data_IF_186956867419
#
_entry.id   IF_186956867419
#
_cell.length_a   1.000
_cell.length_b   1.000
_cell.length_c   1.000
_cell.angle_alpha   90.00
_cell.angle_beta   90.00
_cell.angle_gamma   90.00
#
_symmetry.space_group_name_H-M   'P 1'
#
loop_
_entity.id
_entity.type
_entity.pdbx_description
1 polymer ?
#
# COMPACT_ATOMS: atom_id res chain seq x y z
N UNK A 1 10.88 8.37 -8.05
CA UNK A 1 10.58 7.08 -7.98
C UNK A 1 11.44 5.84 -7.24
N UNK A 2 10.85 5.90 -5.87
CA UNK A 2 10.95 5.44 -4.94
C UNK A 2 10.02 4.39 -4.14
N UNK A 3 11.15 3.77 -3.32
CA UNK A 3 10.28 1.99 -2.61
C UNK A 3 9.46 2.96 -1.61
N UNK A 4 7.87 3.30 -1.90
CA UNK A 4 7.34 4.01 -0.69
C UNK A 4 6.33 3.37 -0.95
N UNK A 5 5.51 2.71 0.53
CA UNK A 5 4.24 2.13 0.53
C UNK A 5 4.06 1.74 2.35
N UNK A 6 2.90 1.27 2.78
CA UNK A 6 2.74 1.18 4.18
C UNK A 6 3.30 0.60 4.49
N UNK A 7 4.02 -0.64 4.35
CA UNK A 7 5.33 -1.37 4.54
C UNK A 7 6.40 -1.36 4.63
N UNK A 8 7.11 -0.16 3.42
CA UNK A 8 8.32 0.36 3.50
C UNK A 8 8.11 2.21 3.20
N UNK A 9 8.24 2.38 4.78
CA UNK A 9 7.93 3.89 4.64
C UNK A 9 9.79 4.75 4.63
N UNK A 10 11.07 4.46 4.87
CA UNK A 10 11.46 4.50 5.82
C UNK A 10 12.65 5.35 4.62
N UNK A 11 12.61 4.76 3.12
CA UNK A 11 13.26 5.17 2.12
C UNK A 11 12.59 6.22 1.54
N UNK A 12 11.98 6.62 1.89
CA UNK A 12 11.02 8.24 1.28
C UNK A 12 10.72 8.91 2.08
N UNK A 13 10.26 8.78 2.93
CA UNK A 13 9.51 9.49 4.72
C UNK A 13 11.41 9.88 5.19
N UNK A 14 11.50 11.86 5.12
CA UNK A 14 12.16 12.08 6.00
C UNK A 14 13.03 13.14 5.09
N UNK A 15 14.31 13.21 4.96
CA UNK A 15 14.87 14.24 4.35
C UNK A 15 14.44 14.11 2.53
N UNK A 16 14.56 12.92 1.86
CA UNK A 16 14.06 12.95 0.50
C UNK A 16 12.69 13.18 0.40
N UNK A 17 11.43 13.25 1.14
CA UNK A 17 10.51 13.31 1.54
C UNK A 17 9.97 15.34 1.83
N UNK A 18 10.86 15.75 2.30
CA UNK A 18 11.44 17.39 2.43
C UNK A 18 11.79 17.61 1.28
N UNK A 19 13.09 17.40 0.64
CA UNK A 19 13.93 18.17 -0.58
C UNK A 19 12.77 17.52 -1.53
N UNK A 20 11.93 16.54 -1.83
CA UNK A 20 10.85 16.58 -2.90
C UNK A 20 9.81 17.89 -2.94
N UNK A 21 9.24 17.78 -1.86
CA UNK A 21 8.41 19.00 -1.62
C UNK A 21 8.68 20.24 -1.62
N UNK A 22 9.94 20.56 -0.93
CA UNK A 22 10.77 21.95 -0.88
C UNK A 22 11.13 22.33 -2.72
N UNK A 23 11.46 21.65 -3.32
CA UNK A 23 11.75 21.30 -5.11
C UNK A 23 10.18 21.73 -5.75
N UNK A 24 9.25 21.61 -5.18
CA UNK A 24 7.84 20.95 -5.75
C UNK A 24 7.71 19.89 -6.95
N UNK A 25 9.09 18.95 -6.83
CA UNK A 25 8.99 17.80 -7.39
C UNK A 25 7.78 16.72 -6.73
N UNK A 26 7.81 16.12 -7.78
CA UNK A 26 6.37 15.07 -7.70
C UNK A 26 7.29 13.79 -7.56
N UNK A 27 6.57 12.64 -6.87
CA UNK A 27 7.05 11.61 -6.80
C UNK A 27 5.54 10.72 -6.96
N UNK A 28 6.75 9.51 -7.26
CA UNK A 28 5.98 8.33 -8.50
C UNK A 28 6.01 7.08 -7.92
N UNK A 29 5.73 6.83 -6.60
CA UNK A 29 6.21 5.96 -5.92
C UNK A 29 6.56 3.93 -6.51
N UNK A 30 7.19 3.60 -6.60
CA UNK A 30 7.17 1.91 -7.23
C UNK A 30 7.08 1.20 -5.84
N UNK A 31 6.47 -0.11 -6.31
CA UNK A 31 6.00 -0.82 -5.44
C UNK A 31 4.59 -0.79 -4.06
N UNK A 32 4.18 0.04 -4.66
CA UNK A 32 2.42 0.13 -4.26
C UNK A 32 2.03 -0.69 -3.11
N UNK A 33 1.97 -2.12 -3.86
CA UNK A 33 1.34 -2.66 -3.05
C UNK A 33 2.02 -3.86 -2.29
N UNK A 34 3.28 -3.66 -2.37
CA UNK A 34 4.30 -4.58 -1.74
C UNK A 34 4.92 -5.59 -2.34
N UNK A 35 4.90 -6.11 -3.67
CA UNK A 35 4.99 -7.39 -4.22
C UNK A 35 3.91 -8.03 -4.02
N UNK A 36 2.69 -7.46 -4.00
CA UNK A 36 1.05 -7.69 -3.71
C UNK A 36 0.77 -8.65 -2.00
N UNK A 37 1.75 -8.33 -1.15
CA UNK A 37 1.74 -8.29 0.17
C UNK A 37 0.27 -7.91 0.49
N UNK A 38 -0.02 -6.32 0.18
CA UNK A 38 -0.89 -5.26 0.70
C UNK A 38 -2.22 -5.54 -0.23
N UNK A 39 -2.37 -6.78 -1.08
CA UNK A 39 -3.62 -6.77 -1.51
C UNK A 39 -4.60 -7.89 -0.65
N UNK A 40 -3.59 -8.39 0.31
CA UNK A 40 -4.27 -9.12 1.71
C UNK A 40 -4.30 -10.47 1.37
N UNK A 41 -3.67 -11.12 0.12
CA UNK A 41 -3.60 -12.65 0.00
C UNK A 41 -2.38 -13.71 0.52
N UNK A 42 -2.15 -12.79 1.47
CA UNK A 42 -0.77 -13.19 2.62
C UNK A 42 -1.41 -13.34 3.54
N UNK A 43 -2.02 -14.02 4.21
CA UNK A 43 -2.69 -14.09 5.50
C UNK A 43 -2.01 -14.95 7.05
N UNK A 44 -1.99 -14.76 7.59
CA UNK A 44 -1.51 -15.89 8.70
C UNK A 44 -2.52 -17.27 8.41
N UNK A 45 -1.39 -18.35 8.58
CA UNK A 45 -2.38 -19.92 7.96
C UNK A 45 -1.95 -19.82 6.69
N UNK A 46 -2.16 -19.20 5.79
CA UNK A 46 -1.73 -19.41 4.29
C UNK A 46 -0.44 -19.68 4.18
N UNK A 47 -0.36 -20.75 3.88
CA UNK A 47 1.00 -21.29 3.34
C UNK A 47 1.36 -21.81 1.96
N UNK A 48 0.61 -21.48 0.98
CA UNK A 48 0.95 -21.31 -0.67
C UNK A 48 0.15 -19.67 -1.27
N UNK A 49 0.79 -19.10 -2.02
CA UNK A 49 0.41 -18.47 -2.78
C UNK A 49 1.07 -18.44 -4.32
N UNK A 50 -0.12 -18.30 -5.09
CA UNK A 50 0.67 -18.66 -6.41
C UNK A 50 1.07 -17.71 -6.96
N UNK A 51 2.04 -17.26 -6.77
CA UNK A 51 3.03 -15.68 -7.35
C UNK A 51 4.21 -15.71 -7.50
N UNK A 52 5.32 -16.35 -8.74
CA UNK A 52 7.04 -15.92 -8.70
C UNK A 52 6.95 -14.54 -7.95
N UNK A 53 6.24 -13.82 -7.04
CA UNK A 53 6.54 -13.05 -6.36
C UNK A 53 6.39 -13.31 -4.53
N UNK A 54 5.83 -14.17 -4.41
CA UNK A 54 5.84 -15.07 -3.52
C UNK A 54 6.83 -14.86 -2.03
N UNK A 55 7.57 -14.97 -2.54
CA UNK A 55 9.00 -15.58 -1.59
C UNK A 55 9.09 -14.15 -1.19
N UNK A 56 9.15 -12.71 -1.92
CA UNK A 56 9.53 -11.77 -1.54
C UNK A 56 8.47 -10.83 -1.16
N UNK A 57 7.33 -11.16 -1.13
CA UNK A 57 5.95 -10.49 0.23
C UNK A 57 5.93 -11.15 1.10
N UNK A 58 6.42 -12.38 1.33
CA UNK A 58 6.42 -13.27 2.42
C UNK A 58 7.43 -12.46 3.74
N UNK A 59 8.58 -11.84 2.72
CA UNK A 59 9.29 -10.61 3.59
C UNK A 59 8.25 -9.86 4.25
N UNK A 60 7.03 -9.18 4.54
CA UNK A 60 6.49 -8.62 4.98
C UNK A 60 5.48 -8.84 5.99
N UNK A 61 5.35 -10.55 5.50
CA UNK A 61 4.58 -11.55 6.33
C UNK A 61 4.65 -11.58 7.96
N UNK A 62 5.29 -10.10 8.52
CA UNK A 62 5.22 -10.31 10.02
C UNK A 62 4.25 -9.85 11.10
N UNK A 63 4.40 -9.70 11.92
CA UNK A 63 3.35 -9.06 13.08
C UNK A 63 3.30 -7.91 12.16
N UNK A 64 3.97 -6.60 12.47
CA UNK A 64 3.23 -5.38 11.76
C UNK A 64 2.95 -5.23 10.44
N UNK A 65 3.06 -6.65 9.84
CA UNK A 65 2.76 -6.52 8.36
C UNK A 65 0.92 -6.85 8.62
N UNK A 66 0.71 -8.04 9.41
CA UNK A 66 -0.34 -8.42 9.34
C UNK A 66 -1.60 -7.42 10.32
N UNK A 67 -0.68 -6.45 11.17
CA UNK A 67 -1.51 -5.41 11.78
C UNK A 67 -2.06 -4.36 10.61
N UNK A 68 -1.09 -4.10 9.61
CA UNK A 68 -1.71 -3.42 8.43
C UNK A 68 -2.35 -3.62 7.69
N UNK A 69 -2.46 -4.85 7.39
CA UNK A 69 -3.65 -5.76 6.81
C UNK A 69 -5.16 -5.66 7.58
N UNK A 70 -5.27 -6.16 8.80
CA UNK A 70 -5.70 -6.15 9.72
C UNK A 70 -6.48 -4.62 9.52
N UNK A 71 -6.01 -3.60 9.80
CA UNK A 71 -6.10 -1.92 10.00
C UNK A 71 -7.25 -1.45 8.36
N UNK A 72 -6.46 -2.33 7.41
CA UNK A 72 -6.80 -2.27 5.42
C UNK A 72 -8.32 -3.31 5.64
N UNK A 73 -8.75 -4.26 6.49
CA UNK A 73 -9.67 -4.84 6.22
C UNK A 73 -11.19 -3.97 6.94
N UNK A 74 -10.77 -3.41 8.12
CA UNK A 74 -11.84 -2.50 8.87
C UNK A 74 -12.11 -1.44 7.45
N UNK A 75 -11.40 -0.74 6.93
CA UNK A 75 -11.60 0.31 5.74
C UNK A 75 -12.32 -0.80 4.45
N UNK A 76 -11.63 -1.54 4.15
CA UNK A 76 -12.74 -2.25 2.88
C UNK A 76 -13.92 -2.26 3.67
N UNK A 77 -14.28 -2.74 4.87
CA UNK A 77 -15.21 -3.09 5.43
C UNK A 77 -17.06 -1.95 5.15
N UNK A 78 -15.66 -0.47 5.87
CA UNK A 78 -16.56 0.57 5.47
C UNK A 78 -16.87 1.20 4.11
N UNK A 79 -15.58 0.66 3.25
CA UNK A 79 -15.64 0.85 1.92
C UNK A 79 -16.41 -0.06 0.85
N UNK A 80 -17.60 -0.83 1.58
CA UNK A 80 -18.30 -1.51 1.11
C UNK A 80 -17.68 -2.68 0.07
N UNK A 81 -16.68 -3.41 1.13
CA UNK A 81 -15.53 -4.04 0.81
C UNK A 81 -14.82 -3.88 -0.31
N UNK A 82 -14.45 -2.38 -0.34
CA UNK A 82 -13.22 -2.63 -1.57
C UNK A 82 -11.80 -3.01 -1.19
N UNK A 83 -11.17 -3.60 -2.71
CA UNK A 83 -10.12 -4.02 -2.70
C UNK A 83 -9.23 -3.70 -1.92
N UNK A 84 -8.16 -4.47 -1.03
CA UNK A 84 -6.69 -3.68 -0.03
C UNK A 84 -6.14 -3.28 -0.97
N UNK A 85 -5.87 -4.02 -2.47
CA UNK A 85 -5.29 -3.04 -3.29
C UNK A 85 -4.95 -1.73 -3.64
N UNK A 86 -6.62 -1.30 -3.67
CA UNK A 86 -7.06 -0.09 -4.04
C UNK A 86 -7.08 0.83 -2.67
N UNK A 87 -7.07 0.45 -1.45
CA UNK A 87 -7.04 0.99 -0.17
C UNK A 87 -5.61 1.53 -0.05
N UNK A 88 -4.54 0.37 -0.25
CA UNK A 88 -3.18 0.93 0.06
C UNK A 88 -2.36 2.17 -1.36
N UNK A 89 -3.39 1.83 -2.25
CA UNK A 89 -3.05 2.97 -3.32
C UNK A 89 -3.57 4.34 -3.07
N UNK A 90 -4.48 4.72 -2.38
CA UNK A 90 -5.70 5.18 -1.38
C UNK A 90 -4.59 6.22 -1.14
N UNK A 91 -3.96 5.59 -0.01
CA UNK A 91 -3.11 5.64 1.21
C UNK A 91 -1.92 6.55 0.54
N UNK A 92 -1.06 6.02 -0.66
CA UNK A 92 -0.20 6.87 -1.27
C UNK A 92 -0.62 8.05 -1.87
N UNK A 93 -2.26 7.87 -2.99
CA UNK A 93 -2.86 9.28 -3.10
C UNK A 93 -2.71 10.14 -2.15
N UNK A 94 -2.72 9.96 -0.81
CA UNK A 94 -3.15 11.16 0.32
C UNK A 94 -1.41 11.44 0.63
N UNK A 95 -0.48 11.21 0.08
CA UNK A 95 0.37 11.65 0.83
C UNK A 95 0.88 12.91 -0.09
N UNK A 96 1.70 13.94 0.42
CA UNK A 96 1.60 15.44 0.21
C UNK A 96 2.25 15.48 -0.93
N UNK A 97 3.11 14.44 -1.58
CA UNK A 97 4.23 14.93 -2.09
C UNK A 97 4.15 13.41 -3.22
N UNK A 98 2.86 13.05 -3.09
CA UNK A 98 3.17 11.71 -3.79
C UNK A 98 1.53 11.81 -5.36
N UNK A 99 2.36 12.34 -6.71
CA UNK A 99 1.10 12.50 -7.62
C UNK A 99 0.65 10.97 -7.81
N UNK A 100 1.31 10.13 -8.49
CA UNK A 100 0.69 9.05 -8.80
C UNK A 100 1.13 7.78 -8.51
N UNK A 101 0.98 6.75 -7.46
CA UNK A 101 1.32 5.54 -7.13
C UNK A 101 1.80 4.58 -8.32
N UNK A 102 2.42 3.83 -8.32
CA UNK A 102 2.60 2.59 -9.45
C UNK A 102 2.79 1.43 -9.14
N UNK A 103 1.42 0.51 -9.79
CA UNK A 103 1.12 -0.92 -9.26
C UNK A 103 1.06 -1.64 -10.32
N UNK A 104 1.01 -2.75 -10.65
CA UNK A 104 0.84 -3.59 -11.77
C UNK A 104 0.30 -5.15 -11.44
N UNK A 105 -0.77 -5.54 -12.34
CA UNK A 105 -1.39 -6.25 -12.40
C UNK A 105 -0.74 -7.51 -13.63
N UNK A 106 -0.88 -8.86 -13.65
CA UNK A 106 -0.71 -10.24 -14.23
C UNK A 106 -2.11 -10.46 -14.76
N UNK A 107 -3.25 -10.23 -14.27
CA UNK A 107 -4.57 -10.50 -14.80
C UNK A 107 -5.28 -8.77 -14.71
N UNK A 108 -6.82 -9.63 -15.24
CA UNK A 108 -8.04 -8.52 -15.64
C UNK A 108 -8.63 -8.34 -14.12
N UNK A 109 -8.40 -9.30 -13.09
CA UNK A 109 -9.41 -9.06 -12.34
C UNK A 109 -7.98 -8.24 -11.05
N UNK A 110 -6.98 -8.17 -11.23
CA UNK A 110 -5.89 -7.41 -10.55
C UNK A 110 -5.73 -6.08 -10.76
N UNK A 111 -6.37 -5.87 -12.43
CA UNK A 111 -6.56 -4.14 -12.82
C UNK A 111 -7.71 -3.67 -12.50
N UNK A 112 -8.98 -4.79 -12.50
CA UNK A 112 -10.38 -4.15 -11.92
C UNK A 112 -9.94 -3.73 -10.15
N UNK A 113 -9.12 -4.45 -9.66
CA UNK A 113 -8.91 -4.44 -8.02
C UNK A 113 -8.49 -2.85 -8.20
N UNK A 114 -6.98 -3.06 -8.74
CA UNK A 114 -6.60 -1.95 -8.94
C UNK A 114 -6.54 -0.36 -9.04
N UNK A 115 -7.54 -0.35 -10.10
CA UNK A 115 -7.99 0.76 -11.00
C UNK A 115 -8.90 1.91 -10.40
N UNK A 116 -9.63 0.93 -9.28
CA UNK A 116 -10.62 1.42 -8.10
C UNK A 116 -9.78 2.62 -7.12
N UNK A 117 -10.40 3.74 -6.93
CA UNK A 117 -10.20 5.21 -6.59
C UNK A 117 -10.82 5.05 -5.35
N UNK A 118 -10.13 4.83 -4.08
CA UNK A 118 -10.63 4.71 -2.50
C UNK A 118 -10.26 6.20 -2.06
N UNK A 119 -11.24 6.90 -1.81
CA UNK A 119 -10.64 8.33 -0.74
C UNK A 119 -10.67 7.87 0.36
N UNK A 120 -9.62 8.07 1.09
CA UNK A 120 -9.63 7.48 2.35
C UNK A 120 -9.96 8.67 3.31
N UNK A 121 -10.75 9.03 4.49
CA UNK A 121 -10.82 10.31 5.27
C UNK A 121 -9.56 10.40 5.96
N UNK A 122 -9.31 11.80 6.80
CA UNK A 122 -8.52 11.53 7.87
C UNK A 122 -8.43 11.07 8.48
N UNK A 123 -9.25 10.28 9.13
CA UNK A 123 -8.97 9.42 10.17
C UNK A 123 -9.01 7.97 9.55
N UNK A 124 -8.73 7.77 8.64
CA UNK A 124 -8.36 6.17 8.00
C UNK A 124 -7.11 6.66 7.79
N UNK A 125 -6.65 7.63 7.20
CA UNK A 125 -5.06 8.04 6.77
C UNK A 125 -4.33 7.90 8.47
N UNK A 126 -4.72 8.39 9.52
CA UNK A 126 -4.13 8.46 10.55
C UNK A 126 -4.48 7.10 11.50
N UNK A 127 -5.09 6.26 11.17
CA UNK A 127 -4.97 4.74 11.34
C UNK A 127 -3.95 3.92 10.69
N UNK A 128 -3.87 3.92 9.58
CA UNK A 128 -2.77 3.67 8.30
C UNK A 128 -1.50 3.91 9.09
N UNK A 129 -1.40 5.11 9.06
CA UNK A 129 -0.06 6.41 9.47
C UNK A 129 0.15 5.49 10.83
N UNK A 130 -0.52 5.19 11.75
CA UNK A 130 0.11 4.65 13.19
C UNK A 130 0.38 3.38 12.88
N UNK A 131 -0.42 2.48 12.03
CA UNK A 131 0.36 1.13 12.61
C UNK A 131 1.16 0.57 11.10
N UNK A 132 1.79 1.56 10.37
CA UNK A 132 2.49 1.67 9.57
C UNK A 132 3.74 2.30 9.93
N UNK A 133 3.81 3.10 10.96
CA UNK A 133 5.02 4.04 11.44
C UNK A 133 5.84 3.04 11.96
#
# INVERSE_FOLDING_TARGET
QDLYNLVDRTTYEGEMAQTVADLGISNIPFYGIARGFLSGKYRRGVTEVDSMRAAGALEYATDKGYAIIAAMDQISEAHNNAPLSAIALGWLRAQPTVSAPIASARTVAQLEEIVQIIELSEAEIAQLNSVSA
#
